data_IF_797573685721
#
_entry.id   IF_797573685721
#
_cell.length_a   1.000
_cell.length_b   1.000
_cell.length_c   1.000
_cell.angle_alpha   90.00
_cell.angle_beta   90.00
_cell.angle_gamma   90.00
#
_symmetry.space_group_name_H-M   'P 1'
#
loop_
_entity.id
_entity.type
_entity.pdbx_description
1 polymer ?
#
# COMPACT_ATOMS: atom_id res chain seq x y z
N UNK A 1 -5.29 -18.83 -12.70
CA UNK A 1 -4.14 -18.72 -11.27
C UNK A 1 -3.66 -17.67 -10.94
N UNK A 2 -3.29 -17.03 -10.16
CA UNK A 2 -2.54 -15.87 -10.33
C UNK A 2 -1.21 -16.02 -9.96
N UNK A 3 -0.32 -15.76 -10.99
CA UNK A 3 1.18 -15.63 -10.50
C UNK A 3 1.83 -14.53 -10.27
N UNK A 4 2.81 -14.38 -9.60
CA UNK A 4 3.10 -12.92 -9.03
C UNK A 4 5.02 -12.97 -9.72
N UNK A 5 5.05 -11.98 -10.21
CA UNK A 5 6.51 -11.96 -10.34
C UNK A 5 7.09 -10.69 -9.67
N UNK A 6 8.28 -10.69 -9.15
CA UNK A 6 9.14 -9.60 -8.80
C UNK A 6 9.79 -8.69 -9.71
N UNK A 7 9.69 -7.51 -10.08
CA UNK A 7 10.22 -7.15 -11.44
C UNK A 7 11.17 -5.67 -11.05
N UNK A 8 12.33 -5.62 -12.11
CA UNK A 8 13.34 -4.34 -11.93
C UNK A 8 13.52 -3.85 -12.81
N UNK A 9 12.10 -3.51 -13.25
CA UNK A 9 11.51 -2.37 -14.57
C UNK A 9 10.17 -2.59 -14.69
N UNK A 10 10.04 -0.47 -14.77
CA UNK A 10 8.27 -0.66 -14.98
C UNK A 10 8.17 -1.31 -16.89
N UNK A 11 9.09 -1.61 -17.39
CA UNK A 11 9.04 -1.75 -19.06
C UNK A 11 8.04 -2.93 -19.43
N UNK A 12 8.31 -4.02 -18.69
CA UNK A 12 7.09 -5.13 -18.19
C UNK A 12 5.53 -4.21 -18.78
N UNK A 13 5.25 -2.81 -17.73
CA UNK A 13 3.99 -2.80 -17.85
C UNK A 13 3.69 -1.46 -18.94
N UNK A 14 4.32 -1.72 -20.31
CA UNK A 14 4.28 -0.84 -21.38
C UNK A 14 2.52 -1.56 -22.44
N UNK A 15 1.80 -0.70 -21.67
CA UNK A 15 0.41 -0.36 -22.37
C UNK A 15 -0.75 -0.92 -21.19
N UNK A 16 -0.22 -1.45 -19.78
CA UNK A 16 -1.20 -1.50 -18.78
C UNK A 16 -1.39 -0.49 -18.42
N UNK A 17 -3.47 -0.31 -18.56
CA UNK A 17 -3.42 0.78 -18.07
C UNK A 17 -4.98 0.53 -16.96
N UNK A 18 -4.67 0.89 -15.49
CA UNK A 18 -5.92 0.77 -14.45
C UNK A 18 -6.87 1.73 -14.43
N UNK A 19 -7.11 2.97 -15.45
CA UNK A 19 -7.85 3.82 -15.72
C UNK A 19 -8.04 4.71 -15.12
N UNK A 20 -7.20 5.34 -14.04
CA UNK A 20 -7.14 6.44 -12.92
C UNK A 20 -6.28 7.33 -13.86
N UNK A 21 -6.57 8.22 -14.52
CA UNK A 21 -5.46 9.25 -14.91
C UNK A 21 -3.91 9.46 -14.52
N UNK A 22 -4.33 9.53 -12.99
CA UNK A 22 -2.93 10.23 -12.61
C UNK A 22 -1.76 8.81 -12.31
N UNK A 23 -2.05 7.83 -12.01
CA UNK A 23 -1.92 6.32 -12.00
C UNK A 23 -0.81 5.90 -13.35
N UNK A 24 -2.18 6.30 -14.20
CA UNK A 24 -1.78 5.68 -15.39
C UNK A 24 -0.24 6.43 -15.69
N UNK A 25 -0.74 7.58 -16.06
CA UNK A 25 1.01 8.79 -16.23
C UNK A 25 2.25 8.22 -15.07
N UNK A 26 2.05 8.67 -14.13
CA UNK A 26 2.69 7.35 -12.90
C UNK A 26 3.48 6.26 -13.52
N UNK A 27 2.98 5.03 -13.92
CA UNK A 27 3.00 3.84 -14.25
C UNK A 27 3.87 4.15 -15.61
N UNK A 28 3.20 4.81 -16.38
CA UNK A 28 4.07 5.31 -17.55
C UNK A 28 5.43 6.29 -17.57
N UNK A 29 5.65 7.31 -17.11
CA UNK A 29 6.62 7.96 -16.14
C UNK A 29 7.40 8.24 -15.45
N UNK A 30 6.96 8.16 -14.24
CA UNK A 30 7.61 8.30 -13.08
C UNK A 30 8.02 6.96 -11.88
N UNK A 31 7.17 5.71 -12.65
CA UNK A 31 7.49 4.30 -11.60
C UNK A 31 8.70 4.09 -12.36
N UNK A 32 9.65 4.23 -13.05
CA UNK A 32 11.10 3.68 -13.31
C UNK A 32 11.87 4.18 -12.46
N UNK A 33 11.57 5.50 -12.37
CA UNK A 33 12.80 6.68 -11.76
C UNK A 33 12.51 6.44 -10.23
N UNK A 34 10.78 5.89 -9.89
CA UNK A 34 10.49 5.91 -8.75
C UNK A 34 11.44 4.61 -8.28
N UNK A 35 11.41 3.51 -8.71
CA UNK A 35 12.00 2.32 -7.97
C UNK A 35 13.86 2.36 -8.27
N UNK A 36 14.15 2.85 -8.67
CA UNK A 36 15.37 3.33 -8.96
C UNK A 36 15.61 4.45 -7.51
N UNK A 37 15.17 5.43 -7.02
CA UNK A 37 15.38 5.71 -5.60
C UNK A 37 16.03 4.74 -4.35
N UNK A 38 15.12 3.87 -4.06
CA UNK A 38 15.99 2.87 -2.93
C UNK A 38 14.99 1.44 -3.46
N UNK A 39 16.49 0.76 -3.50
CA UNK A 39 16.21 -0.49 -3.45
C UNK A 39 15.48 -1.52 -2.75
N UNK A 40 14.59 -0.56 -1.70
CA UNK A 40 13.71 -0.94 -0.89
C UNK A 40 12.27 -1.12 -1.76
N UNK A 41 11.89 -0.57 -2.50
CA UNK A 41 10.88 -0.61 -3.18
C UNK A 41 10.73 -1.85 -4.17
N UNK A 42 9.58 -2.73 -4.06
CA UNK A 42 9.54 -3.86 -4.81
C UNK A 42 8.54 -4.01 -5.79
N UNK A 43 8.62 -3.96 -7.03
CA UNK A 43 7.74 -3.96 -8.08
C UNK A 43 7.46 -5.42 -7.99
N UNK A 44 5.67 -5.48 -7.93
CA UNK A 44 5.06 -7.33 -8.76
C UNK A 44 4.42 -6.67 -9.25
N UNK A 45 4.60 -7.49 -10.69
CA UNK A 45 3.49 -7.50 -11.76
C UNK A 45 2.90 -8.78 -11.58
N UNK A 46 1.10 -9.13 -11.38
CA UNK A 46 0.56 -10.51 -11.60
C UNK A 46 -0.07 -10.63 -13.08
N UNK A 47 -0.05 -12.10 -13.22
CA UNK A 47 -0.60 -12.31 -14.48
C UNK A 47 -1.51 -13.42 -14.00
N UNK A 48 -2.69 -13.73 -14.89
CA UNK A 48 -3.36 -14.42 -14.77
C UNK A 48 -3.16 -15.26 -16.52
N UNK A 49 -3.70 -16.57 -16.47
CA UNK A 49 -3.44 -17.18 -17.84
C UNK A 49 -4.29 -17.01 -18.71
N UNK A 50 -5.13 -16.28 -18.73
CA UNK A 50 -6.03 -16.12 -19.73
C UNK A 50 -6.41 -14.44 -20.05
N UNK A 51 -5.82 -13.52 -18.96
CA UNK A 51 -5.70 -12.27 -19.29
C UNK A 51 -4.29 -11.50 -19.32
N UNK A 52 -3.12 -12.30 -18.99
CA UNK A 52 -1.76 -12.25 -18.96
C UNK A 52 -1.70 -10.96 -17.94
N UNK A 53 -1.10 -9.68 -18.24
CA UNK A 53 -0.61 -9.22 -16.90
C UNK A 53 -2.23 -8.12 -16.23
N UNK A 54 -2.65 -8.67 -15.56
CA UNK A 54 -4.14 -8.12 -14.48
C UNK A 54 -3.79 -6.99 -13.99
N UNK A 55 -2.77 -6.75 -12.92
CA UNK A 55 -2.52 -5.75 -11.81
C UNK A 55 -0.99 -5.69 -11.66
N UNK A 56 -0.58 -4.52 -11.03
CA UNK A 56 0.78 -4.25 -10.00
C UNK A 56 0.54 -3.95 -9.07
N UNK A 57 1.63 -3.96 -8.18
CA UNK A 57 1.70 -3.23 -6.93
C UNK A 57 3.23 -3.27 -6.68
N UNK A 58 3.46 -2.52 -5.72
CA UNK A 58 4.36 -1.61 -5.52
C UNK A 58 4.78 -2.26 -3.69
N UNK A 59 5.51 -2.29 -3.09
CA UNK A 59 5.60 -2.47 -1.31
C UNK A 59 6.84 -2.44 -1.00
N UNK A 60 7.53 -1.60 -0.02
CA UNK A 60 8.31 -1.45 0.77
C UNK A 60 8.34 -1.73 2.23
N UNK A 61 9.11 -1.63 2.88
CA UNK A 61 9.10 -1.84 4.51
C UNK A 61 8.83 0.04 4.90
N UNK A 62 7.75 -0.25 5.99
CA UNK A 62 7.79 0.94 6.39
C UNK A 62 6.90 0.79 8.50
N UNK A 63 7.03 1.94 9.16
CA UNK A 63 6.40 1.92 10.35
C UNK A 63 5.47 2.24 10.52
N UNK A 64 4.06 1.43 11.09
CA UNK A 64 3.21 2.20 11.84
C UNK A 64 3.36 2.17 13.25
N UNK A 65 3.33 3.40 13.43
CA UNK A 65 3.30 4.35 14.59
C UNK A 65 1.97 4.86 15.51
N UNK A 66 1.66 3.68 16.95
CA UNK A 66 0.57 3.72 17.70
C UNK A 66 0.45 4.80 18.54
N UNK A 67 0.27 6.30 19.09
CA UNK A 67 0.28 7.35 19.76
C UNK A 67 -0.93 6.45 20.89
N UNK A 68 -1.73 5.87 20.62
CA UNK A 68 -2.57 5.59 21.87
C UNK A 68 -2.76 4.49 22.70
N UNK A 69 -1.47 3.85 22.21
CA UNK A 69 -0.99 2.39 22.81
C UNK A 69 -2.74 1.26 23.18
N UNK A 70 -3.40 1.76 21.66
CA UNK A 70 -4.73 0.70 21.28
C UNK A 70 -3.87 -0.47 20.91
N UNK A 71 -2.45 -0.90 20.65
CA UNK A 71 -2.27 -2.49 20.38
C UNK A 71 -0.93 -2.87 21.50
N UNK A 72 -1.44 -2.56 22.17
CA UNK A 72 -0.27 -2.44 23.36
C UNK A 72 -0.06 -4.83 23.33
N UNK A 73 -0.82 -5.79 23.15
CA UNK A 73 -0.45 -6.70 23.36
C UNK A 73 -0.61 -7.28 21.57
N UNK A 74 0.25 -5.79 21.20
CA UNK A 74 0.70 -6.62 19.66
C UNK A 74 2.44 -6.78 20.21
N UNK A 75 3.05 -7.71 19.86
CA UNK A 75 4.14 -8.57 20.01
C UNK A 75 5.65 -7.21 19.19
N UNK A 76 7.21 -6.85 20.02
CA UNK A 76 7.89 -6.06 19.41
C UNK A 76 7.83 -5.07 19.00
N UNK A 77 6.95 -3.90 19.54
CA UNK A 77 6.74 -2.84 19.58
C UNK A 77 8.01 -2.43 20.26
N UNK A 78 8.11 -1.22 19.68
CA UNK A 78 9.17 -0.41 20.37
C UNK A 78 8.55 1.29 20.69
N UNK A 79 9.18 1.39 21.93
CA UNK A 79 8.27 2.79 22.63
C UNK A 79 9.33 3.99 21.94
N UNK A 80 8.72 5.46 21.31
CA UNK A 80 9.42 6.02 21.19
C UNK A 80 8.45 7.43 21.63
N UNK A 81 9.47 8.72 21.45
CA UNK A 81 9.09 9.85 21.95
C UNK A 81 9.97 10.66 21.46
N UNK A 82 9.27 12.08 21.46
CA UNK A 82 9.86 13.61 20.73
C UNK A 82 9.47 14.84 21.38
N UNK A 83 9.66 15.61 21.28
CA UNK A 83 9.24 17.20 21.57
C UNK A 83 8.61 17.63 20.46
N UNK A 84 7.51 18.04 20.34
CA UNK A 84 7.18 18.98 19.13
C UNK A 84 7.78 20.62 19.32
N UNK A 85 7.67 20.89 18.26
CA UNK A 85 7.44 22.74 18.60
C UNK A 85 6.84 23.11 19.56
N UNK A 86 5.85 22.98 20.28
CA UNK A 86 5.32 23.57 21.27
C UNK A 86 5.27 22.77 22.49
N UNK A 87 6.56 22.29 22.84
CA UNK A 87 7.04 21.27 23.65
C UNK A 87 6.31 20.42 24.24
N UNK A 88 5.70 19.67 23.99
CA UNK A 88 4.68 19.25 24.13
C UNK A 88 5.78 17.63 23.86
N UNK A 89 5.73 16.78 24.46
CA UNK A 89 6.60 15.29 24.73
C UNK A 89 5.14 14.69 23.81
N UNK A 90 5.75 13.88 22.46
CA UNK A 90 4.49 13.00 21.77
C UNK A 90 5.34 11.56 21.93
N UNK A 91 4.61 10.66 22.57
CA UNK A 91 5.26 9.49 22.85
C UNK A 91 4.00 8.07 22.19
N UNK A 92 4.40 6.90 22.15
CA UNK A 92 3.54 5.71 21.52
C UNK A 92 4.56 4.56 21.33
N UNK A 93 3.83 3.67 20.42
CA UNK A 93 4.96 2.74 19.91
C UNK A 93 4.88 2.69 18.33
N UNK A 94 6.17 1.83 17.79
CA UNK A 94 6.49 1.74 16.76
C UNK A 94 6.24 0.34 16.95
N UNK A 95 5.41 0.27 15.39
CA UNK A 95 5.83 -1.34 14.96
C UNK A 95 6.02 -1.36 13.21
N UNK A 96 6.82 -2.82 13.03
CA UNK A 96 7.44 -3.11 11.68
C UNK A 96 5.80 -3.41 10.83
N UNK A 97 5.41 -2.15 10.11
CA UNK A 97 4.67 -2.69 8.81
C UNK A 97 5.31 -3.37 6.98
N UNK A 98 4.70 -3.35 6.47
CA UNK A 98 4.99 -3.70 4.61
C UNK A 98 3.86 -2.43 4.49
N UNK A 99 4.09 -1.53 3.73
CA UNK A 99 3.72 -0.54 2.81
C UNK A 99 3.39 -0.91 1.74
N UNK A 100 1.90 -0.53 1.20
CA UNK A 100 1.70 -0.76 -0.41
C UNK A 100 1.63 0.86 -0.80
N UNK A 101 2.74 1.10 -1.42
CA UNK A 101 2.94 2.13 -2.43
C UNK A 101 2.30 2.48 -3.25
N UNK A 102 1.91 1.48 -4.33
CA UNK A 102 1.62 1.44 -4.77
C UNK A 102 0.40 0.37 -5.56
N UNK A 103 -0.87 0.07 -5.68
CA UNK A 103 -1.83 -0.95 -6.29
C UNK A 103 -2.74 -0.79 -7.26
N UNK A 104 -2.45 -1.18 -8.55
CA UNK A 104 -3.48 -1.35 -9.70
C UNK A 104 -3.74 -2.40 -9.87
N UNK A 105 -4.77 -2.34 -10.54
CA UNK A 105 -5.79 -3.73 -11.17
C UNK A 105 -6.18 -2.85 -12.66
N UNK A 106 -6.11 -3.72 -13.92
CA UNK A 106 -6.05 -3.09 -15.06
C UNK A 106 -7.45 -3.03 -15.23
N UNK A 107 -8.17 -1.61 -15.64
CA UNK A 107 -9.91 -1.38 -16.01
C UNK A 107 -10.26 -2.08 -16.44
N UNK A 108 -10.34 -3.31 -17.41
CA UNK A 108 -11.14 -4.00 -17.90
C UNK A 108 -11.82 -5.13 -16.88
N UNK A 109 -10.81 -5.49 -15.72
CA UNK A 109 -11.04 -6.55 -14.35
C UNK A 109 -10.82 -5.63 -13.54
N UNK A 110 -11.30 -4.35 -12.92
CA UNK A 110 -11.66 -4.18 -11.72
C UNK A 110 -12.88 -4.70 -11.39
N UNK A 111 -12.94 -4.45 -10.06
CA UNK A 111 -14.50 -5.45 -9.26
C UNK A 111 -14.51 -7.10 -9.83
N UNK A 112 -13.75 -7.46 -10.42
CA UNK A 112 -13.65 -9.27 -10.58
C UNK A 112 -12.63 -9.50 -9.79
N UNK A 113 -12.37 -9.01 -8.48
CA UNK A 113 -11.84 -9.37 -6.89
C UNK A 113 -10.36 -9.67 -6.88
N UNK A 114 -9.43 -9.37 -8.03
CA UNK A 114 -8.15 -9.56 -7.87
C UNK A 114 -7.73 -8.84 -6.91
N UNK A 115 -7.98 -7.37 -6.77
CA UNK A 115 -7.53 -6.62 -5.71
C UNK A 115 -7.66 -7.53 -4.64
N UNK A 116 -8.67 -7.88 -3.99
CA UNK A 116 -8.73 -8.58 -3.13
C UNK A 116 -7.75 -9.83 -2.60
N UNK A 117 -7.35 -10.81 -3.81
CA UNK A 117 -6.40 -11.85 -3.95
C UNK A 117 -5.05 -11.01 -3.57
N UNK A 118 -5.19 -9.73 -4.44
CA UNK A 118 -3.49 -9.30 -3.76
C UNK A 118 -3.62 -8.39 -2.91
N UNK A 119 -4.03 -8.20 -2.11
CA UNK A 119 -4.31 -8.04 -0.62
C UNK A 119 -4.05 -9.43 0.35
N UNK A 120 -4.66 -10.21 -0.13
CA UNK A 120 -4.51 -11.56 0.78
C UNK A 120 -3.05 -12.02 0.66
N UNK A 121 -2.15 -12.11 -0.58
CA UNK A 121 -1.09 -12.53 -0.98
C UNK A 121 -0.15 -11.47 -0.53
N UNK A 122 -0.31 -10.39 -0.31
CA UNK A 122 0.63 -9.20 0.71
C UNK A 122 0.24 -9.43 2.06
N UNK A 123 -0.80 -10.11 2.65
CA UNK A 123 -0.65 -10.10 4.06
C UNK A 123 0.16 -11.30 4.34
N UNK A 124 -0.24 -12.26 3.46
CA UNK A 124 0.57 -13.72 3.78
C UNK A 124 1.98 -13.53 3.41
N UNK A 125 2.65 -12.70 2.89
CA UNK A 125 3.85 -11.92 2.80
C UNK A 125 4.51 -11.33 3.92
N UNK A 126 3.98 -10.09 4.46
CA UNK A 126 3.98 -9.74 5.49
C UNK A 126 4.08 -10.68 6.98
N UNK A 127 2.93 -11.34 6.73
CA UNK A 127 2.96 -12.09 8.04
C UNK A 127 4.60 -12.96 7.91
N UNK A 128 4.94 -13.75 6.91
CA UNK A 128 5.63 -14.65 7.12
C UNK A 128 7.56 -13.57 6.97
N UNK A 129 7.59 -12.31 6.83
CA UNK A 129 8.49 -11.27 6.91
C UNK A 129 8.73 -11.00 8.50
N UNK A 130 7.74 -11.23 9.29
CA UNK A 130 7.24 -10.50 10.58
C UNK A 130 6.77 -9.00 10.47
N UNK A 131 6.05 -8.58 9.79
CA UNK A 131 5.73 -7.30 9.79
C UNK A 131 4.44 -7.89 10.56
N UNK A 132 3.73 -6.56 11.44
CA UNK A 132 2.43 -6.73 12.00
C UNK A 132 1.34 -5.84 11.43
N UNK A 133 1.68 -4.96 10.65
CA UNK A 133 0.86 -3.96 10.12
C UNK A 133 0.78 -4.22 8.22
N UNK A 134 0.06 -3.83 7.56
CA UNK A 134 -0.26 -3.20 6.26
C UNK A 134 -0.36 -1.63 6.71
N UNK A 135 0.44 -0.87 5.41
CA UNK A 135 -0.21 0.50 5.38
C UNK A 135 -0.53 1.00 4.16
N UNK A 136 -0.87 1.86 3.78
CA UNK A 136 -1.36 2.34 2.74
C UNK A 136 -1.29 3.68 2.98
N UNK A 137 -1.08 4.69 1.99
CA UNK A 137 -2.05 6.03 1.56
C UNK A 137 -3.26 5.57 0.65
N UNK A 138 -4.17 5.53 1.00
CA UNK A 138 -5.44 4.97 -0.09
C UNK A 138 -5.77 6.37 -1.26
N UNK A 139 -5.39 6.35 -2.00
CA UNK A 139 -6.22 7.35 -3.07
C UNK A 139 -7.42 7.49 -3.12
N UNK A 140 -7.61 9.07 -3.28
CA UNK A 140 -9.21 9.56 -3.15
C UNK A 140 -9.39 10.99 -3.76
N UNK A 141 -9.95 11.36 -4.81
CA UNK A 141 -10.25 11.95 -5.21
C UNK A 141 -12.09 12.56 -5.76
N UNK A 142 -12.03 13.27 -6.03
CA UNK A 142 -14.15 13.59 -6.70
C UNK A 142 -14.38 12.08 -7.40
N UNK A 143 -13.46 12.29 -8.44
CA UNK A 143 -13.55 11.21 -9.41
C UNK A 143 -13.50 9.51 -9.30
N UNK A 144 -12.86 9.83 -7.72
CA UNK A 144 -12.61 8.06 -7.73
C UNK A 144 -12.18 8.06 -5.83
N UNK A 145 -12.28 7.18 -5.47
CA UNK A 145 -12.02 6.61 -4.42
C UNK A 145 -11.33 5.22 -4.19
N UNK A 146 -10.32 4.87 -3.46
CA UNK A 146 -9.83 3.74 -3.32
C UNK A 146 -10.14 3.42 -1.67
N UNK A 147 -10.53 4.38 -0.95
CA UNK A 147 -11.12 3.88 0.62
C UNK A 147 -11.86 2.71 0.67
N UNK A 148 -13.31 2.70 0.15
CA UNK A 148 -13.67 1.80 0.35
C UNK A 148 -13.83 0.40 -0.08
N UNK A 149 -12.70 0.59 -0.74
CA UNK A 149 -12.13 -1.33 -1.58
C UNK A 149 -10.85 -1.21 -0.09
N UNK A 150 -9.96 -0.69 0.39
CA UNK A 150 -9.78 -0.56 1.57
C UNK A 150 -10.00 -1.07 2.86
N UNK A 151 -11.26 -0.61 2.89
CA UNK A 151 -12.08 -0.86 4.37
C UNK A 151 -12.73 -2.25 4.18
N UNK A 152 -13.64 -2.41 3.32
CA UNK A 152 -13.57 -3.83 2.21
C UNK A 152 -12.55 -5.10 3.12
N UNK A 153 -11.50 -4.69 3.01
CA UNK A 153 -10.20 -5.62 2.94
C UNK A 153 -9.69 -5.65 4.55
N UNK A 154 -10.73 -4.65 5.37
CA UNK A 154 -9.99 -4.90 7.04
C UNK A 154 -9.02 -3.91 7.57
N UNK A 155 -8.84 -2.77 6.40
CA UNK A 155 -8.46 -1.37 6.72
C UNK A 155 -8.54 -0.59 7.58
N UNK A 156 -8.15 0.19 8.38
CA UNK A 156 -8.95 1.25 9.16
C UNK A 156 -8.49 2.39 9.01
N UNK A 157 -8.77 3.90 9.21
CA UNK A 157 -7.88 5.17 9.09
C UNK A 157 -7.65 5.49 9.72
N UNK A 158 -6.13 6.13 10.05
CA UNK A 158 -5.23 6.54 10.86
C UNK A 158 -5.58 7.96 11.00
N UNK A 159 -6.23 8.88 10.23
CA UNK A 159 -6.43 10.04 10.59
C UNK A 159 -7.68 10.30 10.46
N UNK A 160 -8.48 11.74 10.79
CA UNK A 160 -10.00 11.86 9.94
C UNK A 160 -9.63 12.33 7.99
N UNK A 161 -10.85 12.54 7.79
CA UNK A 161 -10.79 12.57 5.80
C UNK A 161 -10.59 14.31 5.97
N UNK A 162 -9.57 14.54 5.17
CA UNK A 162 -9.50 15.46 4.63
C UNK A 162 -9.86 15.86 3.10
N UNK A 163 -10.74 16.66 2.80
CA UNK A 163 -10.40 17.46 1.33
C UNK A 163 -9.01 17.67 0.99
N UNK A 164 -8.59 18.01 1.42
CA UNK A 164 -7.47 19.00 1.25
C UNK A 164 -6.26 17.69 0.76
N UNK A 165 -6.38 16.36 0.86
CA UNK A 165 -5.17 15.43 0.53
C UNK A 165 -6.21 14.42 -0.44
N UNK A 166 -5.22 14.23 -1.51
CA UNK A 166 -5.65 12.93 -2.50
C UNK A 166 -5.47 11.77 -1.85
N UNK A 167 -5.16 11.43 -0.66
CA UNK A 167 -5.09 10.61 0.48
C UNK A 167 -5.53 10.46 1.53
N UNK A 168 -5.91 8.78 1.98
CA UNK A 168 -6.27 8.75 3.39
C UNK A 168 -5.11 7.76 3.55
N UNK A 169 -4.32 8.56 4.85
CA UNK A 169 -3.53 6.69 5.62
C UNK A 169 -4.35 6.06 6.58
N UNK A 170 -4.21 4.70 5.87
CA UNK A 170 -4.81 3.76 6.43
C UNK A 170 -3.84 2.49 6.78
N UNK A 171 -4.06 1.72 7.31
CA UNK A 171 -3.75 0.52 8.03
C UNK A 171 -4.70 -0.69 8.53
N UNK A 172 -4.02 -1.89 8.37
CA UNK A 172 -4.63 -2.89 8.80
C UNK A 172 -3.55 -3.93 9.84
N UNK A 173 -4.40 -4.77 10.65
CA UNK A 173 -3.44 -5.75 11.59
C UNK A 173 -3.09 -6.75 11.04
N UNK A 174 -2.21 -7.53 11.09
CA UNK A 174 -2.14 -8.93 10.28
C UNK A 174 -2.35 -10.42 10.94
#
# INVERSE_FOLDING_TARGET
MLRFSEELSADILKGFECGVQEMDAFIHGDLDAFLKRDPQYQLNVVFDSEHGIVAMFVISPGIFVDNDDEFQDVPYGKPWSYMDEDFQIQSGTMYPSLEIDYLAVRKDLRESGYGSQIIKEISLRAKTRNFFFLTVDAYHTKGYSAIPFYEKQGFFALQEYSEEYDTLRMAMRL
#
